data_IF_156976471744
#
_entry.id   IF_156976471744
#
_cell.length_a   1.000
_cell.length_b   1.000
_cell.length_c   1.000
_cell.angle_alpha   90.00
_cell.angle_beta   90.00
_cell.angle_gamma   90.00
#
_symmetry.space_group_name_H-M   'P 1'
#
loop_
_entity.id
_entity.type
_entity.pdbx_description
1 polymer ?
#
# COMPACT_ATOMS: atom_id res chain seq x y z
N UNK A 1 -1.70 -30.96 8.92
CA UNK A 1 -1.97 -30.18 9.55
C UNK A 1 -3.82 -29.58 9.25
N UNK A 2 -4.24 -29.37 10.21
CA UNK A 2 -6.13 -29.51 10.70
C UNK A 2 -6.18 -28.15 10.34
N UNK A 3 -6.45 -28.32 8.87
CA UNK A 3 -7.15 -27.11 8.19
C UNK A 3 -9.08 -26.80 8.38
N UNK A 4 -9.66 -27.98 8.90
CA UNK A 4 -10.80 -27.75 9.13
C UNK A 4 -11.18 -26.63 10.24
N UNK A 5 -10.24 -26.96 11.52
CA UNK A 5 -9.70 -26.45 13.03
C UNK A 5 -9.45 -24.72 12.51
N UNK A 6 -8.68 -24.45 11.17
CA UNK A 6 -8.29 -23.12 10.96
C UNK A 6 -9.56 -22.56 10.29
N UNK A 7 -9.81 -23.09 9.04
CA UNK A 7 -11.35 -22.23 8.87
C UNK A 7 -12.27 -22.41 9.63
N UNK A 8 -12.84 -23.24 10.86
CA UNK A 8 -13.40 -23.07 11.54
C UNK A 8 -13.51 -21.40 12.32
N UNK A 9 -11.71 -21.13 12.34
CA UNK A 9 -11.70 -19.68 13.37
C UNK A 9 -11.47 -18.32 12.74
N UNK A 10 -11.43 -18.99 10.98
CA UNK A 10 -10.96 -17.51 10.59
C UNK A 10 -12.33 -17.47 9.57
N UNK A 11 -12.71 -18.24 8.99
CA UNK A 11 -14.13 -18.65 8.97
C UNK A 11 -15.44 -17.72 9.55
N UNK A 12 -16.52 -16.88 8.97
CA UNK A 12 -17.73 -16.34 9.47
C UNK A 12 -18.40 -17.61 9.82
N UNK A 13 -18.99 -17.64 11.54
CA UNK A 13 -19.93 -18.50 12.09
C UNK A 13 -20.76 -18.54 11.29
N UNK A 14 -22.04 -19.71 12.06
CA UNK A 14 -23.25 -19.71 11.41
C UNK A 14 -24.40 -18.77 12.02
N UNK A 15 -23.69 -17.68 13.19
CA UNK A 15 -24.80 -16.54 13.93
C UNK A 15 -24.12 -15.92 12.60
N UNK A 16 -22.60 -15.06 12.97
CA UNK A 16 -22.59 -14.10 11.60
C UNK A 16 -22.79 -14.19 10.66
N UNK A 17 -22.81 -15.30 9.63
CA UNK A 17 -23.55 -15.74 8.48
C UNK A 17 -25.02 -15.02 8.64
N UNK A 18 -25.45 -15.60 9.25
CA UNK A 18 -27.35 -14.81 9.37
C UNK A 18 -27.23 -13.78 9.90
N UNK A 19 -26.51 -12.93 10.24
CA UNK A 19 -26.18 -11.66 10.80
C UNK A 19 -26.03 -10.71 9.66
N UNK A 20 -25.40 -11.55 8.90
CA UNK A 20 -24.60 -10.56 7.47
C UNK A 20 -25.47 -11.02 6.45
N UNK A 21 -26.71 -11.92 6.45
CA UNK A 21 -27.53 -12.24 5.23
C UNK A 21 -28.58 -11.37 6.20
N UNK A 22 -28.98 -11.30 6.91
CA UNK A 22 -30.40 -10.31 7.78
C UNK A 22 -30.47 -9.58 7.50
N UNK A 23 -28.90 -8.64 7.72
CA UNK A 23 -28.70 -7.19 7.56
C UNK A 23 -28.58 -6.70 6.00
N UNK A 24 -27.69 -7.41 5.78
CA UNK A 24 -27.66 -7.17 3.71
C UNK A 24 -29.34 -7.26 3.45
N UNK A 25 -29.71 -8.11 3.53
CA UNK A 25 -31.14 -8.05 2.83
C UNK A 25 -31.96 -7.04 3.40
N UNK A 26 -32.28 -6.77 4.83
CA UNK A 26 -32.76 -5.22 5.32
C UNK A 26 -32.79 -4.25 4.49
N UNK A 27 -31.25 -3.94 4.64
CA UNK A 27 -30.57 -2.47 3.82
C UNK A 27 -30.34 -2.67 2.63
N UNK A 28 -30.62 -3.55 1.66
CA UNK A 28 -31.12 -4.21 0.21
C UNK A 28 -32.78 -3.64 0.29
N UNK A 29 -33.47 -4.31 0.52
CA UNK A 29 -34.99 -3.54 0.88
C UNK A 29 -35.35 -2.13 0.71
N UNK A 30 -34.68 -1.42 2.38
CA UNK A 30 -34.60 -0.49 2.37
C UNK A 30 -34.28 0.80 1.23
N UNK A 31 -33.15 0.59 0.50
CA UNK A 31 -32.39 1.51 -0.38
C UNK A 31 -33.33 0.97 -1.29
N UNK A 32 -34.12 -0.23 -2.22
CA UNK A 32 -34.72 -0.52 -2.94
C UNK A 32 -36.29 0.35 -3.00
N UNK A 33 -36.89 0.58 -1.59
CA UNK A 33 -37.43 1.32 -1.00
C UNK A 33 -37.45 2.88 -1.06
N UNK A 34 -36.52 3.68 -0.99
CA UNK A 34 -35.64 4.67 -1.53
C UNK A 34 -36.09 5.05 -2.56
N UNK A 35 -34.94 4.23 -3.81
CA UNK A 35 -35.45 4.01 -4.85
C UNK A 35 -36.42 4.26 -5.67
N UNK A 36 -37.52 3.43 -5.37
CA UNK A 36 -38.79 3.96 -5.71
C UNK A 36 -39.01 4.91 -5.33
N UNK A 37 -39.35 5.47 -4.35
CA UNK A 37 -39.82 6.35 -3.82
C UNK A 37 -39.67 7.92 -4.14
N UNK A 38 -37.73 7.88 -4.97
CA UNK A 38 -37.30 8.96 -5.36
C UNK A 38 -37.86 8.90 -7.05
N UNK A 39 -38.36 8.00 -7.73
CA UNK A 39 -38.59 7.51 -8.94
C UNK A 39 -37.30 7.23 -9.61
N UNK A 40 -35.91 7.04 -9.07
CA UNK A 40 -34.88 6.37 -9.59
C UNK A 40 -34.59 5.15 -9.92
N UNK A 41 -34.50 5.13 -11.32
CA UNK A 41 -33.99 3.69 -11.77
C UNK A 41 -32.37 3.03 -11.60
N UNK A 42 -32.57 1.97 -11.16
CA UNK A 42 -31.16 1.46 -10.15
C UNK A 42 -31.50 0.30 -9.83
N UNK A 43 -30.77 -0.64 -9.78
CA UNK A 43 -30.62 -2.16 -9.12
C UNK A 43 -29.81 -2.26 -7.53
N UNK A 44 -29.82 -2.61 -6.52
CA UNK A 44 -29.40 -2.87 -5.33
C UNK A 44 -28.55 -4.43 -5.96
N UNK A 45 -27.42 -4.14 -5.60
CA UNK A 45 -26.10 -5.63 -5.92
C UNK A 45 -25.83 -6.10 -4.33
N UNK A 46 -25.69 -6.97 -3.61
CA UNK A 46 -24.76 -7.78 -2.79
C UNK A 46 -23.46 -7.82 -4.11
N UNK A 47 -22.38 -7.12 -3.47
CA UNK A 47 -20.95 -7.81 -3.84
C UNK A 47 -20.25 -8.01 -2.84
N UNK A 48 -18.67 -8.38 -3.18
CA UNK A 48 -17.87 -8.15 -2.73
C UNK A 48 -17.72 -10.04 -1.67
N UNK A 49 -16.77 -9.61 -0.52
CA UNK A 49 -16.45 -10.62 0.33
C UNK A 49 -17.50 -12.02 0.44
N UNK A 50 -18.65 -11.06 1.01
CA UNK A 50 -19.67 -11.63 1.96
C UNK A 50 -20.60 -12.12 0.63
N UNK A 51 -21.06 -11.39 -0.35
CA UNK A 51 -21.63 -12.28 -1.45
C UNK A 51 -21.21 -13.48 -1.77
N UNK A 52 -19.84 -13.73 -2.22
CA UNK A 52 -19.14 -14.74 -2.45
C UNK A 52 -18.80 -15.49 -1.62
N UNK A 53 -19.39 -15.25 0.01
CA UNK A 53 -19.44 -16.32 0.94
C UNK A 53 -17.34 -17.10 1.16
N UNK A 54 -16.81 -15.61 0.89
CA UNK A 54 -15.14 -15.79 0.68
C UNK A 54 -14.69 -14.59 1.55
N UNK A 55 -15.91 -14.43 2.43
CA UNK A 55 -15.24 -13.40 3.54
C UNK A 55 -14.40 -14.19 4.99
N UNK A 56 -13.20 -13.61 5.31
CA UNK A 56 -12.64 -13.93 6.37
C UNK A 56 -13.87 -13.72 7.88
N UNK A 57 -13.89 -13.72 8.75
CA UNK A 57 -14.42 -13.29 9.93
C UNK A 57 -14.61 -12.07 10.15
N UNK A 58 -15.45 -11.17 10.52
CA UNK A 58 -15.76 -9.83 10.69
C UNK A 58 -15.44 -8.87 9.43
N UNK A 59 -16.19 -9.72 8.13
CA UNK A 59 -16.54 -9.15 6.98
C UNK A 59 -17.30 -7.87 6.89
N UNK A 60 -16.89 -7.05 6.03
CA UNK A 60 -17.99 -6.16 5.73
C UNK A 60 -19.19 -6.49 4.46
N UNK A 61 -19.80 -5.87 4.77
CA UNK A 61 -21.21 -5.93 3.87
C UNK A 61 -21.03 -4.65 2.60
N UNK A 62 -20.90 -5.25 1.45
CA UNK A 62 -20.60 -4.29 0.17
C UNK A 62 -21.69 -3.91 -0.76
N UNK A 63 -22.86 -2.72 -0.40
CA UNK A 63 -24.01 -2.91 -1.07
C UNK A 63 -23.60 -1.85 -1.92
N UNK A 64 -23.77 -1.75 -3.16
CA UNK A 64 -23.73 -1.48 -4.73
C UNK A 64 -25.48 -1.12 -5.37
N UNK A 65 -24.94 0.34 -5.86
CA UNK A 65 -26.54 0.98 -6.05
C UNK A 65 -25.82 0.99 -7.90
N UNK A 66 -26.61 0.10 -8.63
CA UNK A 66 -26.11 -0.29 -10.02
C UNK A 66 -27.18 0.77 -11.02
N UNK A 67 -26.76 2.35 -11.26
CA UNK A 67 -27.60 2.36 -12.25
C UNK A 67 -26.81 2.70 -13.80
N UNK A 68 -28.21 2.41 -14.09
CA UNK A 68 -27.96 2.36 -16.29
C UNK A 68 -26.98 3.51 -16.61
N UNK A 69 -26.54 3.64 -17.63
CA UNK A 69 -25.29 4.33 -18.29
C UNK A 69 -25.78 5.60 -18.66
N UNK A 70 -27.46 5.72 -19.03
CA UNK A 70 -27.84 6.88 -19.12
C UNK A 70 -28.08 8.11 -18.33
N UNK A 71 -27.66 7.32 -17.25
CA UNK A 71 -27.39 8.57 -16.03
C UNK A 71 -26.02 9.19 -16.12
N UNK A 72 -25.57 10.55 -15.41
CA UNK A 72 -24.51 11.35 -15.82
C UNK A 72 -23.84 10.77 -14.44
N UNK A 73 -22.41 10.75 -14.29
CA UNK A 73 -21.38 10.63 -13.31
C UNK A 73 -21.76 11.76 -11.71
N UNK A 74 -22.31 12.54 -12.13
CA UNK A 74 -22.72 13.76 -10.91
C UNK A 74 -24.19 13.04 -10.25
N UNK A 75 -25.05 12.62 -11.12
CA UNK A 75 -26.16 12.40 -10.75
C UNK A 75 -26.13 11.27 -9.98
N UNK A 76 -25.34 10.33 -10.54
CA UNK A 76 -25.16 8.69 -9.79
C UNK A 76 -24.69 9.03 -8.72
N UNK A 77 -23.34 9.92 -8.29
CA UNK A 77 -22.69 10.44 -7.00
C UNK A 77 -23.50 10.74 -5.94
N UNK A 78 -24.46 11.66 -6.84
CA UNK A 78 -25.46 12.68 -5.72
C UNK A 78 -26.95 11.84 -5.53
N UNK A 79 -27.49 11.00 -5.83
CA UNK A 79 -28.39 10.03 -5.39
C UNK A 79 -27.85 8.77 -4.46
N UNK A 80 -26.59 8.53 -4.93
CA UNK A 80 -25.73 7.60 -4.04
C UNK A 80 -25.50 8.16 -2.79
N UNK A 81 -24.71 9.04 -2.24
CA UNK A 81 -24.67 9.45 -1.29
C UNK A 81 -25.83 10.31 -0.55
N UNK A 82 -26.75 10.37 -1.20
CA UNK A 82 -28.01 10.87 -0.50
C UNK A 82 -28.57 9.87 0.29
N UNK A 83 -28.79 8.82 -0.75
CA UNK A 83 -29.19 7.29 -0.42
C UNK A 83 -28.37 6.61 0.63
N UNK A 84 -27.22 6.88 0.92
CA UNK A 84 -26.06 6.02 1.76
C UNK A 84 -26.66 6.61 3.08
N UNK A 85 -26.69 7.91 3.24
CA UNK A 85 -26.79 9.39 4.30
C UNK A 85 -28.47 8.88 4.79
N UNK A 86 -29.61 9.04 4.29
CA UNK A 86 -30.71 8.04 4.52
C UNK A 86 -31.21 6.78 4.86
N UNK A 87 -29.57 5.68 4.90
CA UNK A 87 -29.32 4.26 5.63
C UNK A 87 -28.83 4.09 6.38
N UNK A 88 -27.67 5.50 6.41
CA UNK A 88 -26.47 5.58 7.62
C UNK A 88 -26.35 6.91 8.08
N UNK A 89 -26.92 7.52 9.10
CA UNK A 89 -27.43 9.11 9.05
C UNK A 89 -26.09 8.92 9.48
N UNK A 90 -25.10 8.40 10.63
CA UNK A 90 -24.06 8.55 11.04
C UNK A 90 -22.37 8.09 10.20
N UNK A 91 -23.13 7.46 8.96
CA UNK A 91 -22.20 7.39 7.81
C UNK A 91 -21.32 8.62 7.34
N UNK A 92 -20.14 8.16 7.10
CA UNK A 92 -18.82 9.41 6.78
C UNK A 92 -18.85 8.80 5.23
N UNK A 93 -18.53 9.97 4.00
CA UNK A 93 -17.94 9.75 3.01
C UNK A 93 -16.37 9.44 2.64
N UNK A 94 -16.67 8.52 1.59
CA UNK A 94 -15.33 8.08 1.23
C UNK A 94 -14.80 8.74 -0.27
N UNK A 95 -14.03 9.54 -0.48
CA UNK A 95 -14.03 10.12 -2.11
C UNK A 95 -12.96 8.83 -2.67
N UNK A 96 -13.21 7.87 -3.08
CA UNK A 96 -12.61 7.10 -3.86
C UNK A 96 -13.39 7.64 -5.35
N UNK A 97 -12.86 6.71 -7.17
CA UNK A 97 -12.93 6.49 -7.90
C UNK A 97 -14.41 7.53 -7.82
N UNK A 98 -15.38 6.85 -7.49
CA UNK A 98 -16.89 7.15 -7.06
C UNK A 98 -17.18 7.27 -5.56
N UNK A 99 -17.21 8.68 -5.05
CA UNK A 99 -17.61 8.68 -3.60
C UNK A 99 -18.44 7.81 -3.22
N UNK A 100 -18.56 7.49 -1.71
CA UNK A 100 -19.63 6.28 -1.39
C UNK A 100 -19.64 6.65 0.17
N UNK A 101 -20.76 6.52 1.04
CA UNK A 101 -20.59 6.31 2.19
C UNK A 101 -20.29 5.22 2.61
N UNK A 102 -19.81 5.37 3.83
CA UNK A 102 -19.32 3.84 4.71
C UNK A 102 -20.13 4.19 6.75
N UNK A 103 -20.46 2.98 6.91
CA UNK A 103 -21.11 3.23 8.47
C UNK A 103 -21.14 1.91 8.99
N UNK A 104 -21.06 1.76 10.09
CA UNK A 104 -21.45 0.63 11.18
C UNK A 104 -23.37 0.32 11.65
N UNK A 105 -23.48 -0.67 11.03
CA UNK A 105 -24.60 -1.71 11.75
C UNK A 105 -24.38 -2.56 12.20
N UNK A 106 -24.78 -2.17 13.55
CA UNK A 106 -24.90 -3.78 14.25
C UNK A 106 -23.30 -4.39 14.58
N UNK A 107 -22.47 -3.53 15.16
CA UNK A 107 -21.12 -3.97 14.60
C UNK A 107 -20.13 -4.10 13.28
N UNK A 108 -21.12 -4.49 12.27
CA UNK A 108 -20.93 -4.72 11.21
C UNK A 108 -20.58 -3.59 10.01
N UNK A 109 -19.47 -3.43 9.46
CA UNK A 109 -18.95 -2.39 8.61
C UNK A 109 -19.55 -2.41 7.21
N UNK A 110 -20.52 -1.46 6.49
CA UNK A 110 -21.31 -1.04 5.53
C UNK A 110 -21.05 -0.63 4.80
N UNK A 111 -20.63 -0.52 3.13
CA UNK A 111 -19.98 0.03 2.42
C UNK A 111 -21.17 0.33 1.59
N UNK A 112 -21.47 1.24 1.24
CA UNK A 112 -23.13 1.97 0.45
C UNK A 112 -22.52 2.70 -1.14
N UNK A 113 -22.18 2.08 -2.29
CA UNK A 113 -21.20 1.88 -3.29
C UNK A 113 -22.07 2.50 -4.62
N UNK A 114 -22.13 3.90 -5.11
CA UNK A 114 -22.96 4.06 -6.24
C UNK A 114 -21.88 3.54 -7.43
N UNK A 115 -22.43 3.01 -8.89
CA UNK A 115 -21.61 2.64 -10.13
C UNK A 115 -22.74 2.47 -10.76
N UNK A 116 -22.01 2.28 -12.32
CA UNK A 116 -22.69 2.13 -13.43
C UNK A 116 -23.17 0.59 -14.04
N UNK A 117 -23.90 -0.04 -14.32
CA UNK A 117 -24.39 -0.88 -15.32
C UNK A 117 -23.34 -1.37 -16.04
N UNK A 118 -21.96 -2.34 -15.90
CA UNK A 118 -21.54 -3.00 -17.05
C UNK A 118 -21.56 -4.14 -17.78
N UNK A 119 -21.56 -4.15 -19.32
CA UNK A 119 -21.45 -5.48 -19.74
C UNK A 119 -20.17 -5.77 -19.77
N UNK A 120 -19.58 -7.20 -20.02
CA UNK A 120 -18.04 -7.94 -19.87
C UNK A 120 -17.23 -6.83 -21.49
N UNK A 121 -16.51 -6.35 -20.95
CA UNK A 121 -15.34 -5.79 -21.95
C UNK A 121 -16.02 -4.67 -22.78
N UNK A 122 -17.44 -3.82 -21.71
CA UNK A 122 -17.26 -2.78 -22.02
C UNK A 122 -16.39 -1.95 -21.70
N UNK A 123 -16.17 -0.39 -22.40
CA UNK A 123 -15.23 0.64 -22.01
C UNK A 123 -15.68 1.09 -21.09
N UNK A 124 -14.67 1.20 -20.20
CA UNK A 124 -14.32 1.47 -18.27
C UNK A 124 -14.62 3.07 -18.59
N UNK A 125 -15.98 3.30 -17.49
CA UNK A 125 -16.09 4.34 -17.00
C UNK A 125 -15.08 4.69 -15.41
N UNK A 126 -15.24 3.53 -14.91
CA UNK A 126 -14.40 3.18 -13.30
C UNK A 126 -14.12 1.87 -13.41
N UNK A 127 -12.96 1.55 -12.03
CA UNK A 127 -12.60 0.69 -11.88
C UNK A 127 -13.75 -0.35 -10.70
N UNK A 128 -14.44 0.77 -10.17
CA UNK A 128 -15.48 0.60 -9.24
C UNK A 128 -16.74 -0.48 -10.06
N UNK A 129 -17.40 0.40 -11.28
CA UNK A 129 -18.14 -0.52 -11.85
C UNK A 129 -17.85 -1.95 -12.34
N UNK A 130 -16.29 -2.32 -12.04
CA UNK A 130 -16.19 -4.27 -12.53
C UNK A 130 -16.59 -4.72 -11.29
N UNK A 131 -17.23 -4.05 -10.04
CA UNK A 131 -17.62 -5.51 -8.82
C UNK A 131 -18.49 -6.43 -8.67
N UNK A 132 -19.83 -5.86 -9.54
CA UNK A 132 -20.96 -6.45 -9.82
C UNK A 132 -20.47 -7.68 -10.90
N UNK A 133 -19.56 -7.88 -11.94
CA UNK A 133 -19.02 -8.72 -12.76
C UNK A 133 -18.42 -9.15 -12.22
N UNK A 134 -17.36 -9.06 -11.34
CA UNK A 134 -16.31 -9.48 -10.75
C UNK A 134 -17.21 -11.06 -9.87
N UNK A 135 -18.12 -10.17 -9.00
CA UNK A 135 -18.84 -10.80 -8.19
C UNK A 135 -19.60 -12.05 -9.23
N UNK A 136 -20.41 -11.45 -10.21
CA UNK A 136 -20.98 -12.75 -10.73
C UNK A 136 -20.17 -14.52 -11.47
N UNK A 137 -18.99 -12.97 -11.84
CA UNK A 137 -18.14 -14.21 -12.10
C UNK A 137 -17.38 -15.18 -11.67
N UNK A 138 -17.18 -14.60 -10.30
CA UNK A 138 -16.39 -15.20 -9.19
C UNK A 138 -17.55 -16.67 -8.59
N UNK A 139 -18.96 -16.13 -8.53
CA UNK A 139 -19.78 -16.95 -7.84
C UNK A 139 -20.05 -18.08 -8.90
N UNK A 140 -20.33 -17.58 -10.40
CA UNK A 140 -20.40 -19.07 -10.99
C UNK A 140 -19.00 -19.88 -11.39
N UNK A 141 -17.85 -19.58 -11.33
CA UNK A 141 -16.88 -20.36 -10.67
C UNK A 141 -16.50 -20.98 -9.24
N UNK A 142 -17.18 -21.17 -8.37
CA UNK A 142 -17.02 -21.08 -6.94
C UNK A 142 -17.82 -22.69 -6.61
N UNK A 143 -17.73 -23.77 -6.06
CA UNK A 143 -18.13 -24.05 -5.31
C UNK A 143 -17.85 -23.98 -3.66
N UNK A 144 -18.63 -25.01 -2.82
CA UNK A 144 -18.09 -25.15 -1.61
C UNK A 144 -17.28 -25.39 -0.95
N UNK A 145 -16.02 -26.07 -1.54
CA UNK A 145 -14.87 -26.38 -1.49
C UNK A 145 -13.76 -25.12 -1.70
N UNK A 146 -14.05 -24.90 -2.72
CA UNK A 146 -13.41 -23.55 -3.50
C UNK A 146 -13.52 -22.75 -2.47
N UNK A 147 -14.87 -22.47 -2.11
CA UNK A 147 -14.62 -21.34 -1.07
C UNK A 147 -13.83 -21.41 0.29
N UNK A 148 -13.77 -23.00 0.52
CA UNK A 148 -12.76 -22.99 2.18
C UNK A 148 -11.23 -22.89 1.28
N UNK A 149 -11.05 -23.66 0.50
CA UNK A 149 -9.82 -23.05 -0.13
C UNK A 149 -8.84 -21.66 0.06
N UNK A 150 -10.42 -21.10 -0.39
CA UNK A 150 -10.18 -19.11 -0.87
C UNK A 150 -9.79 -18.67 0.42
N UNK A 151 -10.59 -19.49 1.47
CA UNK A 151 -10.58 -18.66 3.23
C UNK A 151 -9.40 -19.10 3.74
N UNK A 152 -8.69 -20.31 3.70
CA UNK A 152 -7.59 -20.68 4.44
C UNK A 152 -6.42 -20.02 3.41
N UNK A 153 -6.54 -19.99 2.07
CA UNK A 153 -5.21 -18.74 1.31
C UNK A 153 -5.31 -17.38 1.82
N UNK A 154 -6.79 -16.93 1.86
CA UNK A 154 -6.72 -15.29 2.89
C UNK A 154 -6.22 -15.44 4.51
N UNK A 155 -6.54 -16.19 4.89
CA UNK A 155 -5.85 -16.32 6.38
C UNK A 155 -4.57 -16.74 6.43
N UNK A 156 -4.02 -17.70 5.12
CA UNK A 156 -2.70 -17.69 5.19
C UNK A 156 -1.88 -16.36 5.09
N UNK A 157 -2.16 -15.62 3.79
CA UNK A 157 -1.56 -14.26 2.98
C UNK A 157 -1.65 -13.49 4.22
N UNK A 158 -2.68 -13.46 5.25
CA UNK A 158 -3.29 -12.49 6.13
C UNK A 158 -2.46 -12.93 7.04
N UNK A 159 -1.94 -13.91 7.59
CA UNK A 159 -0.49 -14.35 8.62
C UNK A 159 0.48 -14.15 8.45
N UNK A 160 0.62 -14.21 6.89
CA UNK A 160 1.97 -13.87 6.96
C UNK A 160 2.65 -12.58 6.42
N UNK A 161 1.28 -11.98 6.42
CA UNK A 161 1.56 -9.93 6.06
C UNK A 161 1.47 -9.64 4.21
N UNK A 162 1.19 -10.57 4.02
CA UNK A 162 0.96 -10.32 2.16
C UNK A 162 -0.59 -9.93 1.68
N UNK A 163 -1.76 -9.89 2.45
CA UNK A 163 -2.94 -9.73 2.53
C UNK A 163 -3.21 -8.24 2.58
N UNK A 164 -4.12 -7.95 1.60
CA UNK A 164 -4.74 -6.57 1.45
C UNK A 164 -4.44 -5.61 0.09
N UNK A 165 -5.28 -4.95 -0.75
CA UNK A 165 -4.64 -4.59 -2.50
C UNK A 165 -4.57 -3.04 -1.97
N UNK A 166 -4.28 -2.55 -0.70
CA UNK A 166 -4.47 -0.90 -0.50
C UNK A 166 -2.81 -0.60 -0.72
N UNK A 167 -1.93 0.61 -1.27
CA UNK A 167 -1.56 0.46 -1.61
C UNK A 167 -0.26 0.82 -0.63
N UNK A 168 -0.71 1.07 0.23
CA UNK A 168 0.28 1.24 1.58
C UNK A 168 0.79 -0.10 2.03
N UNK A 169 0.04 -1.50 1.54
CA UNK A 169 0.64 -2.52 2.07
C UNK A 169 0.82 -3.52 0.45
N UNK A 170 0.73 -3.03 -0.37
CA UNK A 170 1.14 -3.45 -1.94
C UNK A 170 1.16 -5.14 -2.07
N UNK A 171 -0.23 -5.57 -1.55
CA UNK A 171 -0.41 -6.92 -0.97
C UNK A 171 -1.38 -7.68 -2.16
N UNK A 172 -1.71 -8.70 -1.52
CA UNK A 172 -3.08 -9.63 -2.98
C UNK A 172 -4.07 -9.25 -2.38
N UNK A 173 -5.09 -8.39 -3.17
CA UNK A 173 -6.39 -8.44 -3.42
C UNK A 173 -7.18 -9.70 -2.54
N UNK A 174 -8.10 -9.51 -2.30
CA UNK A 174 -9.26 -11.08 -2.09
C UNK A 174 -10.12 -11.47 -3.04
N UNK A 175 -9.93 -10.35 -4.58
CA UNK A 175 -10.54 -11.00 -5.30
C UNK A 175 -9.22 -11.77 -6.24
N UNK A 176 -7.84 -11.29 -5.92
CA UNK A 176 -6.40 -11.90 -6.76
C UNK A 176 -6.70 -13.41 -5.92
N UNK A 177 -6.95 -13.35 -4.71
CA UNK A 177 -6.56 -14.87 -3.96
C UNK A 177 -8.05 -16.08 -4.03
N UNK A 178 -9.24 -15.58 -4.86
CA UNK A 178 -10.57 -16.09 -5.72
C UNK A 178 -9.94 -16.48 -6.94
N UNK A 179 -8.89 -15.79 -7.45
CA UNK A 179 -8.55 -16.00 -9.05
C UNK A 179 -7.86 -17.28 -8.87
N UNK A 180 -6.50 -16.95 -7.96
CA UNK A 180 -5.86 -17.97 -7.99
C UNK A 180 -5.74 -19.27 -7.83
N UNK A 181 -6.94 -19.38 -6.34
CA UNK A 181 -8.33 -20.64 -6.24
C UNK A 181 -8.75 -21.22 -7.18
N UNK A 182 -9.69 -20.52 -7.95
CA UNK A 182 -10.51 -21.01 -8.85
C UNK A 182 -9.57 -21.41 -10.21
N UNK A 183 -8.23 -20.65 -10.84
CA UNK A 183 -7.60 -21.60 -11.46
C UNK A 183 -6.55 -22.80 -11.49
N UNK A 184 -6.27 -22.96 -9.96
CA UNK A 184 -4.89 -23.48 -9.64
C UNK A 184 -5.43 -24.68 -8.96
N UNK A 185 -7.03 -24.61 -8.27
CA UNK A 185 -7.96 -25.77 -7.71
C UNK A 185 -7.62 -25.70 -6.19
N UNK A 186 -6.83 -25.29 -5.46
CA UNK A 186 -6.84 -25.13 -4.02
C UNK A 186 -5.76 -24.49 -3.33
N UNK A 187 -5.62 -23.81 -1.85
CA UNK A 187 -4.86 -23.14 -1.49
C UNK A 187 -3.51 -24.22 -1.27
N UNK A 188 -3.77 -25.23 -1.20
CA UNK A 188 -2.06 -26.28 -1.40
C UNK A 188 -1.30 -25.95 -2.84
N UNK A 189 -2.38 -26.25 -4.15
CA UNK A 189 -1.50 -25.75 -5.83
C UNK A 189 -1.48 -24.61 -5.12
N UNK A 190 -1.89 -23.51 -4.85
CA UNK A 190 -1.64 -22.18 -4.97
C UNK A 190 -0.24 -22.12 -4.04
N UNK A 191 0.12 -22.30 -2.97
CA UNK A 191 1.53 -22.51 -2.64
C UNK A 191 2.60 -22.77 -3.11
N UNK A 192 2.21 -24.25 -4.07
CA UNK A 192 3.18 -24.87 -5.28
C UNK A 192 3.87 -23.76 -5.85
N UNK A 193 2.89 -23.27 -6.62
CA UNK A 193 2.84 -22.58 -7.48
C UNK A 193 3.90 -21.74 -7.55
N UNK A 194 3.31 -20.47 -6.10
CA UNK A 194 4.31 -19.40 -5.84
C UNK A 194 5.65 -20.11 -5.44
N UNK A 195 5.74 -21.32 -4.45
CA UNK A 195 7.36 -22.18 -4.50
C UNK A 195 7.85 -22.62 -5.45
N UNK A 196 7.54 -22.95 -6.35
CA UNK A 196 8.28 -23.36 -7.69
C UNK A 196 8.47 -22.28 -8.72
N UNK A 197 7.61 -20.78 -8.43
CA UNK A 197 8.00 -19.56 -9.13
C UNK A 197 9.46 -19.52 -9.58
N UNK A 198 10.22 -18.44 -10.26
CA UNK A 198 10.87 -17.49 -10.68
C UNK A 198 10.17 -16.46 -11.16
N UNK A 199 11.20 -15.64 -11.49
CA UNK A 199 11.43 -13.82 -10.69
C UNK A 199 10.07 -13.52 -11.04
N UNK A 200 9.89 -13.62 -12.13
CA UNK A 200 8.29 -12.66 -12.35
C UNK A 200 7.36 -14.33 -12.57
N UNK A 201 5.63 -13.68 -12.10
CA UNK A 201 4.90 -14.55 -12.01
C UNK A 201 3.38 -13.98 -12.75
N UNK A 202 3.72 -14.63 -13.69
CA UNK A 202 1.91 -14.83 -15.20
C UNK A 202 0.90 -15.98 -14.88
N UNK A 203 -0.19 -15.32 -14.67
CA UNK A 203 -1.42 -16.67 -14.66
C UNK A 203 -2.55 -16.01 -15.45
N UNK A 204 -2.27 -15.83 -17.08
CA UNK A 204 -2.74 -15.74 -18.08
C UNK A 204 -3.41 -16.41 -18.79
N UNK A 205 -4.93 -16.49 -19.07
CA UNK A 205 -5.81 -17.69 -20.24
C UNK A 205 -5.29 -17.32 -21.19
N UNK A 206 -5.27 -16.72 -22.37
CA UNK A 206 -5.00 -16.40 -23.70
C UNK A 206 -4.01 -15.56 -24.80
N UNK A 207 -3.43 -14.40 -23.60
CA UNK A 207 -2.70 -13.90 -24.81
C UNK A 207 -1.87 -13.17 -23.29
N UNK A 208 -0.28 -12.74 -23.84
CA UNK A 208 1.10 -12.09 -23.48
C UNK A 208 0.09 -10.53 -23.47
N UNK A 209 -0.80 -10.36 -22.02
CA UNK A 209 -1.20 -8.96 -22.15
C UNK A 209 0.45 -8.22 -22.00
N UNK A 210 0.54 -6.74 -22.88
CA UNK A 210 1.46 -5.88 -22.25
C UNK A 210 2.51 -6.22 -21.49
N UNK A 211 3.88 -6.53 -21.76
CA UNK A 211 4.77 -6.75 -20.70
C UNK A 211 5.18 -5.26 -20.13
N UNK A 212 4.35 -5.60 -18.15
CA UNK A 212 4.41 -4.56 -17.24
C UNK A 212 5.65 -5.24 -16.68
N UNK A 213 6.33 -3.85 -16.34
CA UNK A 213 7.31 -4.55 -14.96
C UNK A 213 7.06 -4.84 -13.90
N UNK A 214 6.01 -5.70 -13.23
CA UNK A 214 5.00 -5.88 -12.96
C UNK A 214 5.80 -7.12 -12.28
N UNK A 215 5.97 -7.36 -10.78
CA UNK A 215 6.11 -8.02 -10.24
C UNK A 215 5.57 -9.76 -10.31
N UNK A 216 3.99 -9.76 -10.59
CA UNK A 216 3.11 -10.32 -10.49
C UNK A 216 1.73 -9.87 -11.53
N UNK A 217 1.66 -10.89 -12.60
CA UNK A 217 0.44 -10.57 -13.82
C UNK A 217 -0.90 -11.84 -13.73
N UNK A 218 -1.62 -10.95 -13.29
CA UNK A 218 -2.97 -12.12 -13.00
C UNK A 218 -4.32 -11.56 -14.34
N UNK A 219 -4.46 -12.11 -15.21
CA UNK A 219 -5.63 -11.24 -16.19
C UNK A 219 -6.49 -11.89 -15.42
N UNK A 220 -7.58 -10.24 -15.54
CA UNK A 220 -8.77 -10.42 -14.82
C UNK A 220 -9.60 -11.25 -16.10
N UNK A 221 -10.56 -11.97 -16.05
CA UNK A 221 -11.24 -12.57 -16.68
C UNK A 221 -12.79 -11.60 -17.20
N UNK A 222 -12.88 -10.75 -16.21
CA UNK A 222 -13.76 -9.78 -16.97
C UNK A 222 -13.33 -8.69 -17.69
N UNK A 223 -12.35 -8.36 -17.47
CA UNK A 223 -11.80 -7.40 -18.42
C UNK A 223 -9.73 -7.65 -18.63
N UNK A 224 -9.92 -8.30 -19.97
CA UNK A 224 -8.42 -9.11 -20.36
C UNK A 224 -7.15 -7.70 -20.40
N UNK A 225 -7.58 -6.55 -20.49
CA UNK A 225 -6.45 -5.61 -20.43
C UNK A 225 -5.70 -5.08 -18.84
N UNK A 226 -6.68 -5.71 -17.86
CA UNK A 226 -6.55 -5.91 -16.79
C UNK A 226 -4.96 -6.45 -15.68
N UNK A 227 -4.50 -5.94 -15.31
CA UNK A 227 -3.85 -6.74 -14.18
C UNK A 227 -4.32 -6.76 -12.95
N UNK A 228 -5.12 -7.54 -12.63
CA UNK A 228 -5.43 -8.17 -10.90
C UNK A 228 -4.63 -7.48 -9.95
N UNK A 229 -3.59 -8.24 -10.25
CA UNK A 229 -2.51 -8.11 -8.82
C UNK A 229 -1.12 -7.21 -9.57
N UNK A 230 -1.62 -6.00 -10.02
CA UNK A 230 -1.11 -4.74 -10.19
C UNK A 230 -0.68 -4.27 -9.07
N UNK A 231 -1.27 -4.07 -7.66
CA UNK A 231 -0.86 -3.80 -6.31
C UNK A 231 0.25 -4.70 -5.57
N UNK A 232 0.46 -5.88 -6.12
CA UNK A 232 1.24 -6.85 -5.91
C UNK A 232 2.82 -6.37 -5.95
N UNK A 233 3.44 -5.67 -4.73
CA UNK A 233 5.17 -5.56 -4.83
C UNK A 233 6.02 -6.30 -4.95
N UNK A 234 6.98 -6.15 -5.35
CA UNK A 234 7.77 -7.52 -5.49
C UNK A 234 8.42 -8.45 -4.11
N UNK A 235 8.24 -6.92 -2.86
CA UNK A 235 8.90 -7.25 -1.79
C UNK A 235 8.25 -8.79 -1.32
N UNK A 236 6.52 -8.19 -0.94
CA UNK A 236 5.53 -9.36 -1.26
C UNK A 236 5.68 -10.46 -1.90
N UNK A 237 5.77 -10.40 -2.99
CA UNK A 237 5.86 -11.16 -3.85
C UNK A 237 6.75 -12.79 -3.37
N UNK A 238 7.84 -12.17 -2.78
CA UNK A 238 9.46 -12.76 -2.48
C UNK A 238 8.55 -13.39 -1.13
N UNK A 239 8.09 -12.32 -0.44
CA UNK A 239 7.96 -13.18 1.02
C UNK A 239 6.66 -14.22 0.68
N UNK A 240 5.86 -14.18 -0.31
CA UNK A 240 4.61 -15.43 -0.64
C UNK A 240 5.58 -16.11 -1.24
N UNK A 241 6.51 -16.22 -1.90
CA UNK A 241 7.66 -16.94 -2.33
C UNK A 241 8.08 -18.19 -0.93
N UNK A 242 9.06 -17.62 -0.35
CA UNK A 242 9.78 -18.10 0.52
C UNK A 242 8.81 -19.03 1.13
N UNK A 243 7.62 -18.13 2.38
CA UNK A 243 6.64 -18.72 2.95
C UNK A 243 6.03 -19.84 2.82
N UNK A 244 5.38 -20.03 1.81
CA UNK A 244 5.04 -20.53 0.44
C UNK A 244 5.77 -22.33 0.76
N UNK A 245 7.22 -22.15 0.61
CA UNK A 245 8.11 -23.32 0.89
C UNK A 245 8.60 -24.04 1.72
N UNK A 246 8.29 -22.69 3.32
CA UNK A 246 8.85 -22.82 4.40
C UNK A 246 7.38 -23.89 4.76
N UNK A 247 6.36 -23.49 4.36
CA UNK A 247 4.46 -24.20 4.76
C UNK A 247 4.89 -25.37 4.34
N UNK A 248 5.18 -25.52 2.99
CA UNK A 248 5.57 -27.07 2.49
C UNK A 248 5.86 -28.02 2.95
N UNK A 249 7.48 -27.41 3.34
CA UNK A 249 8.55 -27.75 4.23
C UNK A 249 8.03 -28.56 5.46
N UNK A 250 7.53 -27.33 6.41
CA UNK A 250 7.17 -27.77 7.75
C UNK A 250 6.18 -26.96 8.49
N UNK A 251 4.59 -27.23 7.93
CA UNK A 251 3.78 -26.82 7.80
C UNK A 251 3.05 -26.46 9.14
N UNK A 252 2.45 -24.75 10.09
CA UNK A 252 2.55 -24.72 10.94
C UNK A 252 0.93 -24.02 11.01
N UNK A 253 0.30 -23.86 12.41
CA UNK A 253 -0.78 -22.76 12.54
C UNK A 253 -0.17 -21.35 12.48
N UNK A 254 1.43 -21.16 12.94
CA UNK A 254 1.79 -19.63 13.30
C UNK A 254 1.35 -19.03 11.39
N UNK A 255 1.66 -19.58 10.41
CA UNK A 255 1.30 -18.96 8.91
C UNK A 255 0.55 -18.34 8.98
N UNK A 256 -0.96 -19.09 9.93
CA UNK A 256 -2.41 -18.49 9.39
C UNK A 256 -2.74 -17.01 10.57
N UNK A 257 -2.08 -17.72 11.71
CA UNK A 257 -2.31 -16.99 13.22
C UNK A 257 -1.77 -15.66 13.38
N UNK A 258 -0.20 -15.19 12.65
CA UNK A 258 0.31 -14.51 12.36
C UNK A 258 1.69 -14.82 13.31
N UNK A 259 3.05 -14.13 12.70
CA UNK A 259 4.16 -14.83 13.94
C UNK A 259 4.09 -13.70 14.81
N UNK A 260 4.60 -14.39 16.16
CA UNK A 260 5.21 -13.43 17.39
C UNK A 260 6.53 -12.48 16.65
N UNK A 261 5.86 -11.35 16.76
CA UNK A 261 7.06 -9.96 17.17
C UNK A 261 8.32 -10.57 17.84
N UNK A 262 9.37 -10.90 17.02
CA UNK A 262 10.81 -11.36 17.93
C UNK A 262 11.36 -9.71 17.68
N UNK A 263 11.55 -9.30 19.05
CA UNK A 263 12.57 -7.80 19.07
C UNK A 263 14.35 -8.79 18.71
N UNK A 264 15.04 -8.10 18.21
CA UNK A 264 16.10 -8.41 17.89
C UNK A 264 17.10 -8.49 19.07
N UNK A 265 18.02 -9.17 18.98
CA UNK A 265 18.98 -9.10 19.88
C UNK A 265 19.28 -7.38 20.65
N UNK A 266 19.58 -7.28 21.73
CA UNK A 266 19.91 -6.30 22.27
C UNK A 266 21.96 -5.62 21.94
N UNK A 267 22.21 -5.50 20.87
CA UNK A 267 23.24 -5.50 20.97
C UNK A 267 23.41 -3.71 19.80
N UNK A 268 24.31 -2.87 20.79
CA UNK A 268 25.11 -1.56 20.43
C UNK A 268 24.83 -1.17 18.77
N UNK A 269 23.91 -0.97 17.94
CA UNK A 269 24.30 -0.47 16.67
C UNK A 269 24.87 0.49 15.78
N UNK A 270 25.33 1.63 17.16
CA UNK A 270 26.38 2.49 16.86
C UNK A 270 25.80 3.34 15.68
N UNK A 271 24.76 3.30 15.29
CA UNK A 271 23.91 4.18 13.71
C UNK A 271 23.19 5.37 14.53
N UNK A 272 22.67 6.05 13.44
CA UNK A 272 21.77 7.13 14.04
C UNK A 272 20.09 6.99 13.32
N UNK A 273 19.39 7.30 14.46
CA UNK A 273 17.94 7.28 14.34
C UNK A 273 17.63 8.75 13.59
N UNK A 274 17.10 9.03 12.67
CA UNK A 274 16.29 10.47 12.18
C UNK A 274 14.70 9.84 11.91
N UNK A 275 13.47 10.69 12.57
CA UNK A 275 12.33 10.50 12.72
C UNK A 275 11.70 11.91 11.55
N UNK A 276 11.53 11.81 10.13
CA UNK A 276 10.85 13.10 9.73
C UNK A 276 9.51 13.05 10.29
N UNK A 277 8.79 13.88 11.11
CA UNK A 277 7.63 14.33 11.29
C UNK A 277 6.94 14.85 10.59
N UNK A 278 5.35 15.03 9.83
CA UNK A 278 5.34 15.91 9.12
C UNK A 278 3.16 16.06 9.37
N UNK A 279 2.76 16.70 9.23
CA UNK A 279 0.78 17.07 8.88
C UNK A 279 0.67 16.12 8.14
N UNK A 280 -0.74 15.35 8.65
CA UNK A 280 -1.20 14.66 7.26
C UNK A 280 -2.41 16.01 6.97
N UNK A 281 -2.16 15.45 5.68
CA UNK A 281 -3.55 16.76 4.77
C UNK A 281 -4.44 15.50 4.98
N UNK A 282 -5.88 16.40 4.99
CA UNK A 282 -7.37 15.58 4.27
C UNK A 282 -7.35 14.76 3.29
N UNK A 283 -6.95 13.77 3.37
CA UNK A 283 -6.58 13.29 1.98
C UNK A 283 -6.81 11.08 2.29
N UNK A 284 -7.72 10.60 1.11
CA UNK A 284 -7.22 9.28 1.49
C UNK A 284 -5.98 8.64 1.25
N UNK A 285 -5.75 7.43 2.13
CA UNK A 285 -4.37 7.20 2.19
C UNK A 285 -3.86 6.77 0.61
N UNK A 286 -4.84 6.54 -0.60
CA UNK A 286 -4.49 5.84 -1.52
C UNK A 286 -3.67 6.78 -2.67
N UNK A 287 -4.32 7.99 -2.17
CA UNK A 287 -4.03 9.24 -2.97
C UNK A 287 -2.23 9.83 -2.17
N UNK A 288 -2.55 10.27 -0.31
CA UNK A 288 -1.31 10.90 0.16
C UNK A 288 -0.30 9.68 -0.14
N UNK A 289 -0.40 8.23 0.19
CA UNK A 289 0.70 7.28 0.53
C UNK A 289 2.18 6.92 -0.43
N UNK A 290 1.12 7.25 -1.79
CA UNK A 290 2.60 7.10 -3.07
C UNK A 290 2.66 8.76 -3.11
N UNK A 291 2.89 9.72 -2.68
CA UNK A 291 3.71 11.04 -2.42
C UNK A 291 4.54 10.69 -0.98
N UNK A 292 3.99 9.83 -0.08
CA UNK A 292 5.05 9.70 1.28
C UNK A 292 6.08 8.88 0.84
N UNK A 293 5.74 8.01 0.18
CA UNK A 293 7.01 7.02 -0.50
C UNK A 293 8.26 7.77 -1.30
N UNK A 294 7.06 8.69 -1.94
CA UNK A 294 8.17 9.74 -2.62
C UNK A 294 9.09 10.48 -2.08
N UNK A 295 8.23 10.91 -1.12
CA UNK A 295 8.86 11.80 0.37
C UNK A 295 10.12 10.92 0.60
N UNK A 296 10.34 9.61 1.63
CA UNK A 296 11.19 8.99 1.83
C UNK A 296 12.11 8.47 0.51
N UNK A 297 11.55 7.96 -0.39
CA UNK A 297 12.59 7.86 -1.82
C UNK A 297 13.93 9.18 -1.48
N UNK A 298 13.03 10.33 -2.05
CA UNK A 298 13.39 11.73 -1.54
C UNK A 298 14.59 11.93 -0.27
N UNK A 299 14.38 11.79 0.87
CA UNK A 299 15.42 11.62 1.93
C UNK A 299 15.98 10.65 1.58
N UNK A 300 16.18 9.33 1.79
CA UNK A 300 16.90 8.35 1.01
C UNK A 300 17.87 8.91 0.12
N UNK A 301 17.59 9.21 -1.07
CA UNK A 301 18.68 9.90 -1.93
C UNK A 301 19.64 11.17 -2.00
N UNK A 302 18.87 12.02 -1.35
CA UNK A 302 19.46 13.06 -0.81
C UNK A 302 20.50 13.11 0.28
N UNK A 303 20.15 11.66 0.70
CA UNK A 303 20.53 11.66 2.25
C UNK A 303 22.42 11.40 1.49
N UNK A 304 22.11 10.36 0.61
CA UNK A 304 23.33 9.77 -0.08
C UNK A 304 24.06 10.64 -0.88
N UNK A 305 23.01 11.70 -1.83
CA UNK A 305 24.01 12.62 -2.31
C UNK A 305 25.04 13.99 -1.64
N UNK A 306 24.32 13.90 -0.25
CA UNK A 306 25.22 14.35 0.93
C UNK A 306 26.05 13.86 1.57
N UNK A 307 26.31 12.45 1.32
CA UNK A 307 27.48 11.65 1.64
C UNK A 307 27.14 11.50 2.68
N UNK A 308 26.04 11.15 3.40
CA UNK A 308 25.58 10.10 4.35
C UNK A 308 25.11 8.46 3.99
N UNK A 309 25.34 7.48 4.41
CA UNK A 309 24.83 6.08 4.40
C UNK A 309 23.70 5.77 5.32
N UNK A 310 22.81 6.06 4.31
CA UNK A 310 21.36 5.67 5.23
C UNK A 310 20.98 3.90 4.68
N UNK A 311 21.31 2.98 6.18
CA UNK A 311 20.76 1.75 6.16
C UNK A 311 19.53 1.04 5.80
N UNK A 312 18.51 1.76 6.33
CA UNK A 312 17.13 1.27 5.77
C UNK A 312 16.14 2.65 6.42
N UNK A 313 14.77 2.68 5.85
CA UNK A 313 13.55 3.34 6.19
C UNK A 313 12.53 3.08 6.44
N UNK A 314 11.47 3.67 7.10
CA UNK A 314 10.51 2.76 7.06
C UNK A 314 9.11 3.76 7.46
N UNK A 315 7.95 3.70 7.01
CA UNK A 315 7.11 5.01 7.13
C UNK A 315 5.78 4.25 8.11
N UNK A 316 5.45 5.20 9.22
CA UNK A 316 3.87 4.91 9.96
C UNK A 316 2.78 5.95 9.49
N UNK A 317 1.97 5.83 8.71
CA UNK A 317 0.95 6.60 8.29
C UNK A 317 -0.56 6.85 9.66
N UNK A 318 -0.17 7.72 10.41
CA UNK A 318 -1.02 7.25 11.14
C UNK A 318 -1.64 9.31 11.91
N UNK A 319 -2.01 9.89 12.34
CA UNK A 319 -2.60 11.15 12.91
C UNK A 319 -1.45 12.02 11.93
N UNK A 320 -0.47 11.93 12.23
CA UNK A 320 1.24 12.23 11.73
C UNK A 320 1.69 11.35 10.43
N UNK A 321 2.08 11.84 9.52
CA UNK A 321 2.96 11.09 8.65
C UNK A 321 4.52 11.08 9.41
N UNK A 322 4.86 9.92 9.56
CA UNK A 322 6.50 9.74 10.03
C UNK A 322 7.16 8.58 9.43
N UNK A 323 8.71 9.20 8.98
CA UNK A 323 9.67 8.38 8.00
C UNK A 323 10.68 8.32 9.08
N UNK A 324 11.34 7.19 9.38
CA UNK A 324 12.53 6.72 9.83
C UNK A 324 13.35 6.64 8.83
N UNK A 325 14.77 6.96 9.19
CA UNK A 325 15.80 6.79 8.84
C UNK A 325 16.78 6.26 9.16
N UNK A 326 17.18 5.00 8.95
CA UNK A 326 18.52 4.73 10.03
C UNK A 326 20.04 4.79 9.42
N UNK A 327 21.19 5.82 9.81
CA UNK A 327 22.07 5.63 9.06
C UNK A 327 23.29 5.09 10.35
N UNK A 328 24.14 5.57 9.03
CA UNK A 328 25.90 4.96 9.79
C UNK A 328 26.34 6.08 10.79
N UNK A 329 26.40 7.17 10.28
CA UNK A 329 26.48 8.42 11.11
C UNK A 329 25.66 9.70 10.70
N UNK A 330 25.03 10.48 11.51
CA UNK A 330 24.62 12.04 11.42
C UNK A 330 25.08 13.42 11.12
N UNK A 331 26.52 12.72 10.98
CA UNK A 331 27.55 13.69 11.28
C UNK A 331 28.48 13.33 10.32
N UNK A 332 28.39 14.18 8.78
CA UNK A 332 29.53 14.34 7.95
C UNK A 332 30.52 15.42 8.40
N UNK A 333 32.37 15.01 7.42
CA UNK A 333 33.32 16.01 7.70
C UNK A 333 32.94 17.23 7.65
N UNK A 334 33.14 18.51 8.78
CA UNK A 334 33.12 20.15 8.13
C UNK A 334 33.46 20.69 7.13
N UNK A 335 34.60 19.82 6.81
CA UNK A 335 35.43 20.02 5.17
C UNK A 335 34.46 19.53 3.96
N UNK A 336 34.52 20.48 3.16
CA UNK A 336 34.83 19.51 1.77
C UNK A 336 35.85 20.21 0.78
N UNK A 337 36.16 19.00 0.00
CA UNK A 337 36.84 19.66 -0.97
C UNK A 337 36.08 20.05 -2.56
N UNK A 338 36.64 21.04 -2.94
CA UNK A 338 36.26 21.87 -4.06
C UNK A 338 37.48 22.04 -4.74
N UNK A 339 37.18 21.02 -5.62
CA UNK A 339 37.87 20.79 -7.33
C UNK A 339 37.59 21.84 -8.07
N UNK A 340 38.56 22.74 -8.55
CA UNK A 340 39.12 23.15 -9.63
C UNK A 340 39.23 23.08 -10.98
N UNK A 341 39.57 23.62 -11.98
CA UNK A 341 39.78 22.87 -13.23
C UNK A 341 41.02 22.02 -13.43
N UNK A 342 41.09 21.07 -14.82
CA UNK A 342 42.28 21.06 -15.05
C UNK A 342 43.04 21.83 -14.95
N UNK A 343 44.49 21.74 -14.55
CA UNK A 343 45.71 22.40 -14.93
C UNK A 343 45.76 23.48 -15.85
N UNK A 344 46.38 22.25 -16.64
CA UNK A 344 46.52 23.18 -18.03
C UNK A 344 44.95 24.21 -18.47
N UNK A 345 44.06 23.83 -18.17
CA UNK A 345 43.18 25.06 -18.90
C UNK A 345 43.36 26.38 -18.12
N UNK A 346 43.01 27.47 -18.85
CA UNK A 346 43.28 28.83 -18.78
C UNK A 346 42.50 29.10 -17.30
N UNK A 347 41.19 28.58 -17.08
CA UNK A 347 40.27 28.80 -16.07
C UNK A 347 40.40 28.61 -14.59
N UNK A 348 42.21 27.89 -14.83
CA UNK A 348 43.27 27.89 -13.43
C UNK A 348 43.08 29.64 -12.56
N UNK A 349 43.51 30.01 -13.53
CA UNK A 349 44.02 31.90 -12.91
C UNK A 349 42.62 32.11 -12.23
N UNK A 350 41.47 32.16 -12.42
CA UNK A 350 40.27 32.52 -11.87
C UNK A 350 39.77 32.07 -11.03
N UNK A 351 40.30 30.11 -10.49
CA UNK A 351 39.92 29.49 -9.82
C UNK A 351 40.82 30.51 -8.41
N UNK A 352 42.58 30.26 -8.61
CA UNK A 352 43.65 30.55 -7.79
C UNK A 352 42.74 32.27 -7.05
N UNK A 353 42.69 33.13 -8.22
CA UNK A 353 42.14 35.00 -7.71
C UNK A 353 41.43 34.57 -7.03
N UNK A 354 39.85 34.14 -7.44
CA UNK A 354 38.89 33.81 -6.09
C UNK A 354 39.25 32.56 -4.71
N UNK A 355 40.09 31.99 -4.96
CA UNK A 355 40.27 31.48 -3.69
C UNK A 355 41.32 32.25 -2.76
N UNK A 356 42.12 32.82 -3.20
CA UNK A 356 42.84 33.96 -2.75
C UNK A 356 42.51 34.87 -1.81
N UNK A 357 40.67 35.05 -2.92
CA UNK A 357 40.10 36.34 -1.36
C UNK A 357 39.40 35.48 -0.89
N UNK A 358 38.92 34.37 -1.03
CA UNK A 358 37.84 33.45 -0.40
C UNK A 358 38.05 32.39 0.98
N UNK A 359 37.24 33.02 2.03
CA UNK A 359 37.87 32.20 3.08
C UNK A 359 37.55 30.78 3.25
N UNK A 360 38.49 29.76 3.06
CA UNK A 360 38.80 28.61 3.21
C UNK A 360 39.37 27.93 3.83
N UNK A 361 39.93 27.10 4.49
CA UNK A 361 40.49 26.26 5.63
C UNK A 361 41.64 25.55 4.94
N UNK A 362 42.16 25.43 3.83
CA UNK A 362 43.26 24.84 3.46
C UNK A 362 43.50 24.94 2.14
N UNK A 363 44.67 25.11 1.56
CA UNK A 363 44.92 25.14 -0.17
C UNK A 363 44.79 26.86 -0.48
N UNK A 364 44.73 27.04 -1.75
CA UNK A 364 45.07 26.08 -2.74
C UNK A 364 46.25 24.96 -2.89
N UNK A 365 45.88 24.00 -3.09
CA UNK A 365 46.95 22.99 -3.64
C UNK A 365 46.07 22.07 -4.55
N UNK A 366 47.28 20.69 -5.09
CA UNK A 366 47.32 20.18 -6.56
C UNK A 366 46.63 19.16 -5.32
N UNK A 367 45.55 18.06 -6.41
CA UNK A 367 45.55 16.91 -6.15
C UNK A 367 45.14 16.59 -7.78
N UNK A 368 45.89 15.26 -7.91
CA UNK A 368 46.20 15.13 -9.21
C UNK A 368 46.74 16.20 -10.26
N UNK A 369 45.58 16.04 -11.37
CA UNK A 369 45.79 17.58 -12.39
C UNK A 369 45.25 18.61 -11.76
N UNK A 370 44.91 18.64 -11.05
CA UNK A 370 43.48 19.94 -10.46
C UNK A 370 43.93 20.47 -9.21
N UNK A 371 44.08 22.01 -8.75
CA UNK A 371 44.09 22.62 -7.81
C UNK A 371 42.76 22.49 -6.90
N UNK A 372 43.03 22.27 -5.64
CA UNK A 372 41.90 22.14 -4.85
C UNK A 372 41.76 23.00 -3.70
N UNK A 373 40.67 23.41 -3.06
CA UNK A 373 40.42 23.98 -1.43
C UNK A 373 40.03 23.29 -0.58
N UNK A 374 39.88 22.86 0.55
CA UNK A 374 39.42 22.62 1.21
C UNK A 374 38.80 23.91 1.87
N UNK A 375 37.16 23.42 2.23
CA UNK A 375 36.27 24.53 2.31
C UNK A 375 35.18 24.48 3.56
N UNK A 376 34.82 25.10 4.20
CA UNK A 376 33.81 24.77 5.60
C UNK A 376 32.41 24.51 4.86
N UNK A 377 31.97 23.16 5.55
CA UNK A 377 30.70 22.91 5.10
C UNK A 377 29.84 22.25 6.38
N UNK A 378 28.63 22.50 6.04
CA UNK A 378 27.13 22.29 7.16
C UNK A 378 27.63 20.62 7.06
N UNK A 379 27.58 20.10 8.57
CA UNK A 379 28.02 18.66 8.70
C UNK A 379 26.98 17.95 9.69
N UNK A 380 25.89 18.44 10.05
CA UNK A 380 24.67 17.95 10.92
C UNK A 380 23.67 17.58 10.15
N UNK A 381 23.47 15.75 9.83
CA UNK A 381 22.73 15.62 9.12
C UNK A 381 21.08 16.69 8.39
N UNK A 382 20.74 17.16 10.05
CA UNK A 382 19.51 17.72 9.90
C UNK A 382 19.10 19.12 9.23
N UNK A 383 20.38 19.80 9.66
CA UNK A 383 20.62 20.65 8.54
C UNK A 383 20.55 20.92 7.16
N UNK A 384 21.56 19.72 6.26
CA UNK A 384 21.63 19.31 5.34
C UNK A 384 21.02 19.46 4.65
N UNK A 385 19.87 17.92 4.88
CA UNK A 385 18.71 17.20 4.62
C UNK A 385 17.37 18.28 4.32
N UNK A 386 17.35 19.54 6.03
CA UNK A 386 16.03 20.20 5.45
C UNK A 386 16.66 21.21 4.17
N UNK A 387 18.19 22.20 4.03
CA UNK A 387 17.92 22.25 3.35
C UNK A 387 17.87 21.73 1.46
N UNK A 388 18.46 20.86 1.76
CA UNK A 388 18.26 19.90 0.10
C UNK A 388 16.65 19.63 0.23
N UNK A 389 15.78 19.62 0.70
CA UNK A 389 14.67 19.03 0.48
C UNK A 389 13.66 20.36 0.35
N UNK A 390 13.82 21.29 0.62
CA UNK A 390 13.67 22.58 0.68
C UNK A 390 12.91 23.18 -1.08
N UNK A 391 14.30 22.93 -1.79
CA UNK A 391 14.13 22.88 -3.54
C UNK A 391 13.31 21.58 -4.51
N UNK A 392 13.03 20.88 -3.55
CA UNK A 392 12.21 19.29 -3.83
C UNK A 392 10.92 19.07 -4.12
N UNK A 393 10.24 19.10 -5.39
CA UNK A 393 9.24 18.67 -4.86
C UNK A 393 8.65 16.97 -4.56
N UNK A 394 8.30 17.16 -3.19
CA UNK A 394 7.94 16.13 -2.25
C UNK A 394 6.23 15.28 -2.70
N UNK A 395 5.85 16.45 -3.73
CA UNK A 395 4.12 15.76 -4.02
C UNK A 395 3.47 16.80 -4.11
N UNK A 396 2.70 16.92 -5.13
CA UNK A 396 1.06 17.95 -5.16
C UNK A 396 0.59 18.30 -3.80
N UNK A 397 0.46 17.35 -2.83
CA UNK A 397 -0.44 17.52 -1.54
C UNK A 397 0.55 17.78 0.08
N UNK A 398 1.81 16.98 -0.49
CA UNK A 398 2.81 16.92 1.00
C UNK A 398 3.17 18.26 0.39
N UNK A 399 3.47 19.15 -1.03
CA UNK A 399 4.18 20.53 -0.65
C UNK A 399 3.42 21.82 0.13
N UNK A 400 2.41 21.48 0.35
CA UNK A 400 1.52 22.26 1.26
C UNK A 400 1.67 22.07 2.19
N UNK A 401 2.34 21.08 3.06
CA UNK A 401 2.68 20.77 4.55
C UNK A 401 4.09 20.66 4.82
N UNK A 402 4.75 20.96 3.65
CA UNK A 402 6.42 20.94 3.64
C UNK A 402 6.74 21.01 4.94
N UNK A 403 6.59 22.73 5.32
CA UNK A 403 6.82 23.76 5.81
C UNK A 403 6.48 23.10 7.66
N UNK A 404 6.18 21.74 7.40
CA UNK A 404 5.91 21.52 9.06
C UNK A 404 6.67 20.38 9.63
N UNK A 405 7.45 19.83 8.55
CA UNK A 405 8.63 18.70 8.95
C UNK A 405 9.54 19.12 9.90
N UNK A 406 9.47 18.30 10.61
CA UNK A 406 10.14 18.49 12.34
C UNK A 406 10.93 17.08 11.93
N UNK A 407 12.31 16.97 12.66
CA UNK A 407 13.30 15.77 12.43
C UNK A 407 13.37 15.39 14.25
N UNK A 408 13.07 13.96 14.39
CA UNK A 408 13.93 13.89 15.56
C UNK A 408 14.46 12.47 15.72
N UNK A 409 15.66 13.05 16.97
CA UNK A 409 17.10 11.54 17.04
C UNK A 409 16.23 10.70 18.15
N UNK A 410 15.08 10.64 18.72
CA UNK A 410 15.00 10.01 19.37
C UNK A 410 12.96 9.96 19.35
N UNK A 411 12.50 8.57 19.80
CA UNK A 411 10.69 9.19 20.01
C UNK A 411 10.43 9.33 20.46
N UNK A 412 9.32 10.86 20.56
CA UNK A 412 8.36 11.75 21.66
C UNK A 412 6.93 11.39 21.36
N UNK A 413 6.81 10.78 20.10
CA UNK A 413 5.04 10.51 20.45
C UNK A 413 4.86 8.62 20.63
N UNK A 414 4.10 8.36 20.87
CA UNK A 414 3.48 6.93 20.42
C UNK A 414 3.87 6.86 19.30
N UNK A 415 3.02 6.79 18.65
CA UNK A 415 3.18 6.95 16.79
C UNK A 415 4.62 6.93 16.59
N UNK A 416 5.70 7.49 16.79
CA UNK A 416 7.06 7.45 16.73
C UNK A 416 7.91 6.25 17.32
N UNK A 417 7.04 5.92 18.85
CA UNK A 417 7.42 4.66 19.33
C UNK A 417 7.38 3.48 18.89
N UNK A 418 6.13 3.44 18.21
CA UNK A 418 5.14 1.91 17.49
C UNK A 418 5.97 2.04 16.05
N UNK A 419 6.54 3.29 15.06
CA UNK A 419 7.05 3.11 14.30
C UNK A 419 8.55 2.45 14.53
N UNK A 420 9.22 2.69 15.17
CA UNK A 420 10.76 2.24 15.91
C UNK A 420 10.41 0.62 16.16
N UNK A 421 9.46 0.29 16.86
CA UNK A 421 9.14 -1.04 17.26
C UNK A 421 9.15 -1.91 16.06
N UNK A 422 8.15 -0.91 14.93
CA UNK A 422 8.19 -1.97 13.24
C UNK A 422 9.34 -2.00 12.66
N UNK A 423 10.20 -0.97 13.14
CA UNK A 423 11.13 -0.72 12.22
C UNK A 423 12.39 -2.03 12.85
N UNK A 424 12.52 -2.31 13.90
CA UNK A 424 13.43 -3.23 14.91
C UNK A 424 12.22 -4.38 14.62
N UNK A 425 11.90 -4.43 14.24
CA UNK A 425 10.47 -5.71 14.82
C UNK A 425 10.34 -6.78 13.44
N UNK A 426 11.37 -5.57 12.28
CA UNK A 426 10.94 -6.34 10.65
C UNK A 426 11.36 -7.59 10.68
N UNK A 427 11.25 -8.58 10.83
CA UNK A 427 11.52 -10.65 10.31
C UNK A 427 10.42 -11.08 9.68
N UNK A 428 11.23 -12.04 8.33
CA UNK A 428 10.44 -13.22 7.79
C UNK A 428 9.57 -13.71 8.41
N UNK A 429 10.11 -14.36 9.48
CA UNK A 429 8.99 -15.16 10.76
C UNK A 429 9.26 -15.08 11.76
N UNK A 430 8.78 -15.14 12.72
CA UNK A 430 8.51 -14.87 14.20
C UNK A 430 10.30 -15.12 14.91
#
# INVERSE_FOLDING_TARGET
>A
MDYEKIYARKAPDGAERRDLKRISDSLGEKIRSLLSKMRVTAEVQLVGSTSKGTNLKGGDIDLFIVFPTSYSRSDIVKVGLKIGHMILPDGQEKYAEHPYVFGYVEGHKIDIVPCFSMKENDNLKSAVDRSPLHTRWVNANLDDLKRKEIILLKAFMKGIGVYGSEVSKGGFSGYVCELLVIRLGSFQKVLEFFAGSEKRLRLTQDHPSPIDDAPMVVTDPVDRKRNAAAAVSMENLARMRILSREFLNKPSEEFFDGFPRKSPPNIPRKTCFRIFSLERPDLLEDVIYPQIEKLRKIIVSESRNEGFHPIDSEIVFGRRINILVELENDVRPAIKIHAGPPAHSQETRKFLDKWDKSPHVRGPFIVDERPVVEVKQVSRFNDVIISALRDKDIGANLNSVKGSIRIYSVPATKEQRDLMQKYMTRNLTG
#
